data_IF_252104813557
#
_entry.id   IF_252104813557
#
_cell.length_a   1.000
_cell.length_b   1.000
_cell.length_c   1.000
_cell.angle_alpha   90.00
_cell.angle_beta   90.00
_cell.angle_gamma   90.00
#
_symmetry.space_group_name_H-M   'P 1'
#
loop_
_entity.id
_entity.type
_entity.pdbx_description
1 polymer ?
#
# COMPACT_ATOMS: atom_id res chain seq x y z
N UNK A 1 9.10 1.66 11.17
CA UNK A 1 7.35 1.75 11.18
C UNK A 1 7.44 0.53 9.77
N UNK A 2 6.72 -0.89 10.41
CA UNK A 2 6.42 -1.54 9.42
C UNK A 2 5.68 -1.05 8.62
N UNK A 3 4.96 -0.92 7.38
CA UNK A 3 3.66 -0.19 7.01
C UNK A 3 3.75 -1.66 5.59
N UNK A 4 2.05 -2.02 5.99
CA UNK A 4 1.85 -3.42 5.32
C UNK A 4 1.92 -3.24 3.36
N UNK A 5 1.98 -1.94 3.52
CA UNK A 5 2.30 -1.16 2.15
C UNK A 5 3.65 -0.60 1.83
N UNK A 6 4.13 -0.72 0.62
CA UNK A 6 5.38 0.22 0.51
C UNK A 6 4.96 1.62 0.59
N UNK A 7 6.01 2.98 0.54
CA UNK A 7 5.59 3.85 0.04
C UNK A 7 5.16 4.33 -1.64
N UNK A 8 4.91 4.93 -2.13
CA UNK A 8 4.38 6.00 -3.23
C UNK A 8 5.93 6.45 -4.03
N UNK A 9 7.05 6.25 -3.08
CA UNK A 9 7.99 6.22 -3.83
C UNK A 9 8.99 5.03 -4.11
N UNK A 10 8.68 4.24 -3.34
CA UNK A 10 9.35 2.69 -3.10
C UNK A 10 8.42 2.03 -4.62
N UNK A 11 7.34 2.43 -4.95
CA UNK A 11 6.49 1.62 -6.35
C UNK A 11 7.37 2.40 -7.06
N UNK A 12 7.89 3.53 -7.63
CA UNK A 12 8.23 4.66 -8.51
C UNK A 12 9.68 4.05 -8.75
N UNK A 13 10.63 3.80 -7.76
CA UNK A 13 12.02 3.30 -7.75
C UNK A 13 11.81 1.71 -7.83
N UNK A 14 10.58 1.05 -7.75
CA UNK A 14 10.94 -0.51 -8.64
C UNK A 14 10.51 -0.34 -9.75
N UNK A 15 9.52 0.67 -10.36
CA UNK A 15 9.97 0.55 -11.57
C UNK A 15 10.63 0.92 -12.76
N UNK A 16 11.06 1.96 -12.20
CA UNK A 16 12.59 2.63 -12.42
C UNK A 16 14.09 2.19 -12.69
N UNK A 17 13.98 1.43 -11.87
CA UNK A 17 14.67 -0.31 -11.76
C UNK A 17 14.34 -1.50 -12.18
N UNK A 18 13.71 -1.63 -12.44
CA UNK A 18 13.06 -2.68 -13.57
C UNK A 18 13.27 -2.20 -15.10
N UNK A 19 13.34 -0.90 -15.01
CA UNK A 19 13.66 -0.60 -16.73
C UNK A 19 12.65 0.19 -17.16
N UNK A 20 11.44 0.79 -16.64
CA UNK A 20 9.95 1.39 -17.07
C UNK A 20 10.69 2.51 -17.63
N UNK A 21 10.13 3.20 -18.32
CA UNK A 21 10.80 5.06 -18.90
C UNK A 21 9.00 5.51 -18.32
N UNK A 22 8.43 6.62 -18.40
CA UNK A 22 7.68 7.88 -18.22
C UNK A 22 7.23 7.46 -16.93
N UNK A 23 7.62 6.95 -16.34
CA UNK A 23 6.92 6.32 -14.39
C UNK A 23 6.15 7.73 -14.11
N UNK A 24 4.93 7.09 -13.84
CA UNK A 24 4.19 8.03 -13.45
C UNK A 24 3.23 7.58 -12.01
N UNK A 25 2.67 8.50 -11.04
CA UNK A 25 2.27 8.05 -10.18
C UNK A 25 0.43 8.71 -10.23
N UNK A 26 -0.28 7.92 -9.91
CA UNK A 26 -1.92 8.36 -9.92
C UNK A 26 -2.37 7.74 -8.41
N UNK A 27 -3.04 8.92 -7.59
CA UNK A 27 -3.37 8.44 -6.49
C UNK A 27 -5.17 8.24 -6.65
N UNK A 28 -5.57 7.39 -6.62
CA UNK A 28 -6.65 6.65 -6.77
C UNK A 28 -7.52 6.55 -4.83
N UNK A 29 -8.61 8.24 -4.90
CA UNK A 29 -9.31 8.12 -3.99
C UNK A 29 -10.82 8.55 -3.66
N UNK A 30 -11.69 8.35 -3.44
CA UNK A 30 -12.60 9.50 -2.96
C UNK A 30 -12.26 11.05 -3.00
N UNK A 31 -12.96 11.81 -3.19
CA UNK A 31 -13.07 13.63 -3.65
C UNK A 31 -12.61 13.93 -2.37
N UNK A 32 -13.63 13.36 -1.06
CA UNK A 32 -13.64 13.71 0.35
C UNK A 32 -11.92 13.60 0.83
N UNK A 33 -11.57 13.29 0.43
CA UNK A 33 -10.19 12.28 1.36
C UNK A 33 -8.91 13.05 0.96
N UNK A 34 -8.88 14.28 1.82
CA UNK A 34 -7.28 15.35 1.63
C UNK A 34 -6.14 15.16 2.30
N UNK A 35 -5.55 14.18 2.32
CA UNK A 35 -4.09 13.55 2.81
C UNK A 35 -3.29 12.65 2.88
N UNK A 36 -2.34 12.42 1.71
CA UNK A 36 -1.88 11.18 1.63
C UNK A 36 -1.17 10.54 2.94
N UNK A 37 -1.46 9.63 3.19
CA UNK A 37 -1.27 8.65 4.74
C UNK A 37 -1.29 9.53 6.19
N UNK A 38 -2.03 10.41 5.90
CA UNK A 38 -1.69 11.40 7.17
C UNK A 38 -2.57 10.99 8.18
N UNK A 39 -3.61 10.40 8.30
CA UNK A 39 -3.93 9.30 9.19
C UNK A 39 -4.41 8.14 9.44
N UNK A 40 -2.72 7.86 8.47
CA UNK A 40 -2.96 6.10 8.85
C UNK A 40 -3.80 5.33 7.40
N UNK A 41 -4.74 5.93 6.99
CA UNK A 41 -5.70 5.31 5.76
C UNK A 41 -4.62 6.04 4.46
N UNK A 42 -4.50 4.78 3.74
CA UNK A 42 -3.75 4.44 2.48
C UNK A 42 -5.02 4.57 1.45
N UNK A 43 -4.82 5.57 0.82
CA UNK A 43 -5.95 5.31 -0.33
C UNK A 43 -4.62 5.16 -1.21
N UNK A 44 -5.46 3.91 -2.51
CA UNK A 44 -5.09 3.66 -3.45
C UNK A 44 -3.63 4.22 -4.20
N UNK A 45 -2.57 3.69 -4.76
CA UNK A 45 -1.95 4.43 -6.04
C UNK A 45 -1.82 3.43 -7.20
N UNK A 46 -1.79 3.63 -8.20
CA UNK A 46 -1.45 3.07 -9.10
C UNK A 46 -0.45 4.07 -9.57
N UNK A 47 0.51 3.01 -9.91
CA UNK A 47 2.22 3.48 -10.87
C UNK A 47 2.19 2.70 -12.33
N UNK A 48 2.05 3.19 -12.81
CA UNK A 48 2.17 3.13 -15.04
C UNK A 48 3.38 3.75 -15.17
N UNK A 49 3.97 2.95 -16.23
CA UNK A 49 5.55 3.21 -16.97
C UNK A 49 5.65 2.21 -18.18
N UNK A 50 6.24 2.72 -18.86
CA UNK A 50 6.06 2.00 -20.19
C UNK A 50 7.79 1.42 -20.55
N UNK A 51 7.64 0.41 -21.04
CA UNK A 51 8.52 -0.86 -21.69
C UNK A 51 8.89 -0.50 -22.74
N UNK A 52 9.75 0.20 -23.38
CA UNK A 52 9.87 0.35 -24.99
C UNK A 52 10.67 -0.46 -25.80
N UNK A 53 11.37 -1.56 -25.15
CA UNK A 53 11.76 -2.62 -25.60
C UNK A 53 10.99 -3.87 -24.75
N UNK A 54 11.25 -4.98 -25.42
CA UNK A 54 10.49 -6.24 -24.97
C UNK A 54 12.25 -7.05 -24.38
N UNK A 55 12.06 -7.46 -23.34
CA UNK A 55 13.04 -8.03 -22.68
C UNK A 55 13.11 -8.11 -21.26
N UNK A 56 14.88 -8.74 -20.48
CA UNK A 56 14.14 -9.08 -19.20
C UNK A 56 14.33 -8.02 -18.26
N UNK A 57 13.99 -7.84 -16.94
CA UNK A 57 13.89 -6.82 -16.05
C UNK A 57 15.98 -6.66 -15.98
N UNK A 58 15.98 -4.93 -15.89
CA UNK A 58 17.32 -5.01 -15.47
C UNK A 58 17.73 -5.18 -14.05
N UNK A 59 16.80 -5.56 -12.91
CA UNK A 59 16.92 -5.15 -11.69
C UNK A 59 17.05 -6.96 -11.52
N UNK A 60 18.06 -6.78 -11.03
CA UNK A 60 18.75 -8.47 -10.40
C UNK A 60 17.38 -8.31 -8.86
N UNK A 61 16.95 -9.63 -8.59
CA UNK A 61 16.49 -9.26 -7.03
C UNK A 61 17.68 -10.71 -6.89
N UNK A 62 17.78 -10.53 -5.49
CA UNK A 62 18.43 -11.72 -4.68
C UNK A 62 17.62 -12.60 -5.19
N UNK A 63 18.03 -14.06 -4.02
CA UNK A 63 16.85 -15.44 -4.18
C UNK A 63 15.61 -14.92 -2.94
N UNK A 64 15.08 -15.76 -3.69
CA UNK A 64 13.83 -15.71 -2.29
C UNK A 64 13.78 -16.19 -0.88
N UNK A 65 13.33 -14.98 -0.21
CA UNK A 65 13.98 -14.94 0.96
C UNK A 65 12.89 -16.01 1.89
N UNK A 66 11.68 -16.31 0.95
CA UNK A 66 10.45 -16.68 1.96
C UNK A 66 10.90 -18.31 1.52
N UNK A 67 10.53 -19.11 2.49
CA UNK A 67 10.58 -20.99 2.05
C UNK A 67 9.38 -20.95 2.24
N UNK A 68 8.84 -21.72 1.36
CA UNK A 68 7.70 -22.12 1.67
C UNK A 68 7.41 -23.21 1.74
N UNK A 69 8.22 -24.11 2.11
CA UNK A 69 7.80 -25.90 2.27
C UNK A 69 7.82 -26.16 3.95
N UNK A 70 8.42 -24.83 5.00
CA UNK A 70 8.46 -25.18 6.12
C UNK A 70 7.52 -25.41 6.62
N UNK A 71 7.36 -26.07 7.72
CA UNK A 71 5.45 -25.98 8.55
C UNK A 71 5.55 -24.80 9.34
N UNK A 72 4.30 -24.03 9.00
CA UNK A 72 3.76 -23.32 10.01
C UNK A 72 3.66 -23.61 11.25
N UNK A 73 4.31 -22.98 12.18
CA UNK A 73 4.75 -23.36 13.74
C UNK A 73 2.67 -22.84 14.06
N UNK A 74 1.86 -23.37 14.46
CA UNK A 74 0.35 -23.42 14.81
C UNK A 74 -0.14 -22.42 15.71
N UNK A 75 1.17 -22.11 16.65
CA UNK A 75 0.87 -21.17 17.60
C UNK A 75 1.84 -19.31 17.25
N UNK A 76 2.03 -19.56 16.53
CA UNK A 76 2.50 -18.32 15.63
C UNK A 76 1.40 -18.05 14.59
N UNK A 77 0.74 -19.01 14.02
CA UNK A 77 -0.16 -18.94 13.19
C UNK A 77 -1.63 -18.37 13.89
N UNK A 78 -2.03 -18.89 15.25
CA UNK A 78 -2.81 -18.30 16.41
C UNK A 78 -2.35 -16.89 16.31
N UNK A 79 -1.50 -16.04 16.93
CA UNK A 79 -1.04 -15.24 17.29
C UNK A 79 -0.72 -13.98 15.56
N UNK A 80 -0.89 -14.41 14.44
CA UNK A 80 -1.05 -13.79 13.53
C UNK A 80 -2.29 -13.72 12.87
N UNK A 81 -2.90 -14.55 13.13
CA UNK A 81 -4.27 -14.50 12.83
C UNK A 81 -5.15 -13.51 13.77
N UNK A 82 -5.25 -13.58 14.72
CA UNK A 82 -5.63 -12.88 15.76
C UNK A 82 -5.04 -11.46 15.81
N UNK A 83 -4.00 -11.18 15.57
CA UNK A 83 -3.21 -9.59 15.03
C UNK A 83 -3.90 -9.24 13.87
N UNK A 84 -3.92 -9.96 12.70
CA UNK A 84 -4.54 -9.82 10.92
C UNK A 84 -5.76 -9.48 11.37
N UNK A 85 -7.07 -9.98 12.04
CA UNK A 85 -8.02 -9.83 12.35
C UNK A 85 -8.22 -8.51 13.17
N UNK A 86 -7.82 -8.17 14.15
CA UNK A 86 -7.77 -6.97 14.98
C UNK A 86 -6.89 -5.55 13.99
N UNK A 87 -6.00 -5.87 13.28
CA UNK A 87 -5.64 -4.96 11.99
C UNK A 87 -6.48 -4.79 10.62
N UNK A 88 -7.26 -5.91 9.98
CA UNK A 88 -8.28 -6.00 9.37
C UNK A 88 -9.49 -4.65 9.89
N UNK A 89 -9.90 -5.17 10.84
CA UNK A 89 -11.16 -4.44 11.78
C UNK A 89 -10.66 -3.14 11.83
N UNK A 90 -9.06 -2.77 11.93
CA UNK A 90 -8.90 -1.45 11.97
C UNK A 90 -9.20 -0.99 10.94
N UNK A 91 -8.67 -1.25 10.44
CA UNK A 91 -8.54 -0.71 8.74
C UNK A 91 -10.21 -0.98 7.95
N UNK A 92 -11.35 -1.35 8.36
CA UNK A 92 -12.34 -0.78 7.96
C UNK A 92 -12.77 0.22 8.70
N UNK A 93 -13.05 0.03 10.00
CA UNK A 93 -13.14 1.65 10.79
C UNK A 93 -13.19 2.50 10.46
N UNK A 94 -11.17 2.92 10.32
CA UNK A 94 -11.05 4.63 9.90
C UNK A 94 -11.68 4.73 8.46
N UNK A 95 -11.38 4.15 7.36
CA UNK A 95 -12.40 4.69 6.32
C UNK A 95 -14.00 5.27 6.80
N UNK A 96 -13.93 4.57 7.15
CA UNK A 96 -15.93 4.40 8.11
C UNK A 96 -15.75 5.76 9.13
N UNK A 97 -15.14 5.67 9.66
CA UNK A 97 -15.03 7.22 10.72
C UNK A 97 -15.02 8.40 9.94
N UNK A 98 -13.75 8.88 9.09
CA UNK A 98 -13.48 9.68 8.38
C UNK A 98 -14.34 10.08 7.14
N UNK A 99 -15.22 8.93 6.36
CA UNK A 99 -16.42 9.43 5.90
C UNK A 99 -17.48 9.92 6.89
N UNK A 100 -17.41 9.67 7.60
CA UNK A 100 -18.52 10.43 8.78
C UNK A 100 -18.10 11.73 8.96
N UNK A 101 -16.56 11.58 9.50
CA UNK A 101 -16.12 13.01 9.88
C UNK A 101 -16.42 13.72 8.51
N UNK A 102 -15.83 13.38 6.98
CA UNK A 102 -16.09 14.42 6.34
C UNK A 102 -17.41 14.89 6.03
N UNK A 103 -18.65 13.70 6.56
CA UNK A 103 -19.59 14.86 6.25
C UNK A 103 -20.72 15.29 7.23
N UNK A 104 -19.87 15.70 8.36
CA UNK A 104 -19.87 16.49 9.47
C UNK A 104 -19.23 18.01 9.57
N UNK A 105 -17.72 17.63 8.72
CA UNK A 105 -17.10 18.84 8.84
C UNK A 105 -17.02 19.71 7.61
N UNK A 106 -17.47 20.90 7.66
CA UNK A 106 -17.55 21.73 6.96
C UNK A 106 -16.68 22.41 5.68
N UNK A 107 -17.21 22.17 4.52
CA UNK A 107 -16.33 22.45 3.77
C UNK A 107 -15.47 23.47 3.85
N UNK A 108 -13.85 23.42 3.59
CA UNK A 108 -12.92 24.60 3.67
C UNK A 108 -12.07 24.17 4.77
N UNK A 109 -12.64 23.53 5.79
CA UNK A 109 -11.71 23.20 6.70
C UNK A 109 -10.94 21.31 7.40
N UNK A 110 -9.38 21.52 7.46
CA UNK A 110 -8.86 20.66 7.31
C UNK A 110 -9.32 18.85 8.10
N UNK A 111 -9.52 18.15 6.97
CA UNK A 111 -9.94 16.80 8.03
C UNK A 111 -8.83 15.95 8.58
#
# INVERSE_FOLDING_TARGET
MWMLFPKEEEYIEWFKNAGFKDVQLKRIGPKWYRGVRRHGLIMGCSVTGVKRQPGDSPLQLGPKAEDVERPVNPFSFLLRFVLGSIAATYFVLVPIYMWIKDQITPKGMPI
#
